data_IF_610085408472
#
_entry.id   IF_610085408472
#
_cell.length_a   1.000
_cell.length_b   1.000
_cell.length_c   1.000
_cell.angle_alpha   90.00
_cell.angle_beta   90.00
_cell.angle_gamma   90.00
#
_symmetry.space_group_name_H-M   'P 1'
#
loop_
_entity.id
_entity.type
_entity.pdbx_description
1 polymer ?
#
# COMPACT_ATOMS: atom_id res chain seq x y z
N UNK A 1 -23.12 -6.46 1.74
CA UNK A 1 -21.88 -5.81 0.96
C UNK A 1 -22.61 -5.83 -0.46
N UNK A 2 -22.37 -4.67 -1.45
CA UNK A 2 -22.11 -5.60 -2.59
C UNK A 2 -20.71 -5.98 -2.62
N UNK A 3 -20.07 -7.04 -3.85
CA UNK A 3 -18.78 -7.04 -3.86
C UNK A 3 -19.04 -7.24 -5.80
N UNK A 4 -17.94 -6.87 -6.38
CA UNK A 4 -17.72 -7.14 -7.92
C UNK A 4 -16.68 -7.76 -8.32
N UNK A 5 -16.42 -8.43 -9.46
CA UNK A 5 -15.68 -8.85 -10.42
C UNK A 5 -14.89 -7.36 -11.01
N UNK A 6 -13.62 -6.99 -11.04
CA UNK A 6 -13.22 -6.59 -11.91
C UNK A 6 -11.39 -6.07 -11.98
N UNK A 7 -10.76 -6.32 -13.32
CA UNK A 7 -9.40 -6.28 -13.53
C UNK A 7 -9.10 -7.68 -12.45
N UNK A 8 -9.70 -8.63 -12.68
CA UNK A 8 -9.06 -10.04 -12.22
C UNK A 8 -9.41 -10.05 -10.40
N UNK A 9 -9.75 -9.20 -9.94
CA UNK A 9 -9.95 -9.25 -8.19
C UNK A 9 -11.32 -8.83 -8.18
N UNK A 10 -11.81 -9.19 -6.61
CA UNK A 10 -12.69 -8.87 -6.20
C UNK A 10 -12.75 -7.47 -5.28
N UNK A 11 -14.03 -7.09 -5.71
CA UNK A 11 -13.63 -5.86 -4.85
C UNK A 11 -14.66 -5.22 -3.63
N UNK A 12 -14.76 -4.78 -2.79
CA UNK A 12 -15.72 -4.62 -1.90
C UNK A 12 -15.29 -3.30 -1.18
N UNK A 13 -16.26 -2.31 -0.23
CA UNK A 13 -15.71 -1.86 0.20
C UNK A 13 -15.65 -2.00 1.84
N UNK A 14 -14.50 -1.14 2.30
CA UNK A 14 -14.29 -1.05 3.85
C UNK A 14 -15.55 -1.59 4.82
N UNK A 15 -15.87 -0.41 5.05
CA UNK A 15 -16.68 0.15 5.98
C UNK A 15 -18.84 0.20 5.54
N UNK A 16 -18.62 0.87 4.40
CA UNK A 16 -20.02 1.25 3.75
C UNK A 16 -20.33 0.40 2.98
N UNK A 17 -21.86 0.76 3.19
CA UNK A 17 -22.67 -0.14 1.98
C UNK A 17 -23.38 0.38 0.53
N UNK A 18 -21.92 0.28 -0.47
CA UNK A 18 -21.88 0.80 -1.49
C UNK A 18 -23.00 -0.23 -2.04
N UNK A 19 -23.47 0.53 -3.51
CA UNK A 19 -23.98 -0.73 -4.34
C UNK A 19 -23.06 -0.71 -5.27
N UNK A 20 -23.18 -1.41 -6.38
CA UNK A 20 -22.86 -2.16 -7.54
C UNK A 20 -21.98 -0.54 -8.47
N UNK A 21 -23.05 0.18 -8.41
CA UNK A 21 -22.64 1.36 -9.32
C UNK A 21 -21.21 2.42 -8.85
N UNK A 22 -22.01 2.54 -7.18
CA UNK A 22 -20.97 3.30 -6.45
C UNK A 22 -19.68 2.95 -6.70
N UNK A 23 -19.73 1.17 -6.23
CA UNK A 23 -17.87 0.79 -6.13
C UNK A 23 -17.61 0.88 -7.49
N UNK A 24 -18.20 0.78 -8.54
CA UNK A 24 -17.52 1.15 -10.18
C UNK A 24 -17.03 2.68 -9.91
N UNK A 25 -17.95 3.55 -9.66
CA UNK A 25 -17.71 4.96 -9.75
C UNK A 25 -16.22 5.23 -8.70
N UNK A 26 -15.85 5.02 -7.71
CA UNK A 26 -15.32 4.37 -6.68
C UNK A 26 -13.97 4.14 -7.23
N UNK A 27 -13.80 2.94 -7.89
CA UNK A 27 -12.85 2.44 -8.76
C UNK A 27 -12.17 3.19 -10.12
N UNK A 28 -12.88 3.49 -10.51
CA UNK A 28 -12.92 4.92 -11.45
C UNK A 28 -12.21 5.67 -10.97
N UNK A 29 -11.83 6.20 -10.12
CA UNK A 29 -11.58 7.93 -9.32
C UNK A 29 -12.49 8.77 -9.14
N UNK A 30 -14.02 8.51 -9.88
CA UNK A 30 -15.11 9.45 -9.71
C UNK A 30 -15.94 9.38 -8.18
N UNK A 31 -15.79 8.64 -7.86
CA UNK A 31 -16.33 8.68 -6.39
C UNK A 31 -16.03 9.28 -4.63
N UNK A 32 -16.99 9.32 -3.93
CA UNK A 32 -16.02 9.73 -2.89
C UNK A 32 -15.17 9.00 -2.43
N UNK A 33 -14.03 9.44 -1.80
CA UNK A 33 -13.19 8.43 -1.19
C UNK A 33 -13.49 7.68 0.16
N UNK A 34 -13.49 6.77 -0.72
CA UNK A 34 -13.29 5.08 0.18
C UNK A 34 -12.44 4.41 0.28
N UNK A 35 -12.14 3.61 0.96
CA UNK A 35 -11.76 2.75 1.53
C UNK A 35 -12.18 1.21 1.05
N UNK A 36 -11.60 0.75 -0.19
CA UNK A 36 -11.96 -0.54 -0.74
C UNK A 36 -11.14 -1.89 -0.30
N UNK A 37 -11.31 -3.29 0.09
CA UNK A 37 -11.05 -4.11 0.11
C UNK A 37 -10.73 -5.33 -1.58
N UNK A 38 -9.44 -5.44 -1.38
CA UNK A 38 -9.83 -6.15 -2.63
C UNK A 38 -8.77 -7.32 -2.30
N UNK A 39 -9.28 -8.71 -2.97
CA UNK A 39 -8.79 -9.92 -3.40
C UNK A 39 -8.43 -10.36 -4.62
N UNK A 40 -6.97 -10.58 -5.08
CA UNK A 40 -6.96 -11.72 -5.80
C UNK A 40 -6.55 -12.75 -6.00
N UNK A 41 -7.85 -14.05 -5.60
CA UNK A 41 -7.40 -15.23 -5.85
C UNK A 41 -6.32 -15.79 -5.75
N UNK A 42 -5.73 -16.31 -4.24
CA UNK A 42 -4.85 -17.15 -4.13
C UNK A 42 -3.15 -16.41 -5.01
N UNK A 43 -3.39 -14.94 -4.89
CA UNK A 43 -1.76 -14.46 -5.16
C UNK A 43 -2.27 -13.51 -3.66
N UNK A 44 -2.84 -12.14 -3.61
CA UNK A 44 -2.59 -11.22 -2.63
C UNK A 44 -4.41 -10.33 -2.22
N UNK A 45 -4.09 -9.93 -1.43
CA UNK A 45 -5.49 -9.49 -0.71
C UNK A 45 -4.36 -7.77 -0.33
N UNK A 46 -5.68 -6.74 -0.14
CA UNK A 46 -5.01 -5.54 0.73
C UNK A 46 -6.72 -5.00 0.59
N UNK A 47 -6.05 -2.99 1.24
CA UNK A 47 -7.07 -2.46 1.20
C UNK A 47 -6.24 -0.78 1.18
N UNK A 48 -7.37 -0.32 0.15
CA UNK A 48 -6.98 1.10 -0.52
C UNK A 48 -7.71 2.11 -0.62
N UNK A 49 -7.69 3.27 -0.84
CA UNK A 49 -8.20 4.05 -1.28
C UNK A 49 -8.05 4.78 -2.39
N UNK A 50 -9.11 5.33 -3.96
CA UNK A 50 -8.38 5.93 -4.45
C UNK A 50 -9.02 7.65 -4.48
N UNK A 51 -8.01 8.59 -4.96
CA UNK A 51 -8.70 9.90 -5.83
C UNK A 51 -8.02 10.04 -7.06
N UNK A 52 -9.13 10.77 -7.54
CA UNK A 52 -8.41 11.43 -8.76
C UNK A 52 -8.04 12.55 -8.48
N UNK A 53 -6.66 13.21 -9.14
CA UNK A 53 -5.80 14.23 -9.12
C UNK A 53 -6.45 15.84 -9.80
N UNK A 54 -6.45 16.75 -10.05
CA UNK A 54 -6.96 17.73 -10.32
C UNK A 54 -6.03 17.66 -12.26
N UNK A 55 -5.16 16.76 -12.58
CA UNK A 55 -4.35 16.46 -13.94
C UNK A 55 -5.51 15.19 -13.88
N UNK A 56 -6.43 14.45 -13.38
CA UNK A 56 -6.69 13.18 -13.79
C UNK A 56 -6.33 12.00 -13.79
N UNK A 57 -5.01 12.14 -13.11
CA UNK A 57 -4.34 10.86 -12.52
C UNK A 57 -4.90 10.49 -11.50
N UNK A 58 -4.43 8.67 -11.15
CA UNK A 58 -5.01 8.27 -9.84
C UNK A 58 -4.00 8.10 -8.86
N UNK A 59 -4.81 8.58 -7.41
CA UNK A 59 -3.33 8.37 -6.46
C UNK A 59 -4.23 7.14 -5.70
N UNK A 60 -3.20 6.36 -5.27
CA UNK A 60 -3.57 5.05 -4.73
C UNK A 60 -3.24 4.86 -3.60
N UNK A 61 -3.74 5.22 -2.35
CA UNK A 61 -2.77 5.24 -0.84
C UNK A 61 -3.57 3.90 -0.55
N UNK A 62 -2.59 3.20 -0.32
CA UNK A 62 -2.42 1.49 0.22
C UNK A 62 -1.91 1.36 1.64
N UNK A 63 -3.71 0.51 2.60
CA UNK A 63 -2.95 0.78 3.54
C UNK A 63 -2.82 -0.80 4.27
N UNK A 64 -3.22 -1.56 3.45
CA UNK A 64 -2.72 -2.86 3.55
C UNK A 64 -2.31 -3.66 2.56
N UNK A 65 -1.56 -4.53 2.38
CA UNK A 65 -0.74 -5.62 1.81
C UNK A 65 -0.30 -7.09 2.15
N UNK A 66 -1.21 -8.20 1.95
CA UNK A 66 -1.18 -9.75 2.49
C UNK A 66 -0.28 -9.97 1.00
N UNK A 67 0.69 -10.81 0.89
CA UNK A 67 1.06 -12.18 0.09
C UNK A 67 0.01 -13.19 0.55
N UNK A 68 -0.89 -13.73 0.16
CA UNK A 68 -0.78 -15.29 0.32
C UNK A 68 -0.62 -16.63 -0.81
N UNK A 69 -0.77 -17.55 -0.15
CA UNK A 69 -0.06 -18.98 -1.01
C UNK A 69 1.05 -18.87 -0.29
N UNK A 70 1.57 -20.68 -1.42
CA UNK A 70 2.74 -20.96 -0.54
C UNK A 70 4.19 -20.46 -1.32
N UNK A 71 3.93 -19.58 -2.49
CA UNK A 71 5.10 -19.28 -3.37
C UNK A 71 5.19 -17.36 -2.73
N UNK A 72 5.41 -17.11 -1.74
CA UNK A 72 5.66 -15.57 -1.35
C UNK A 72 6.71 -14.82 -2.08
N UNK A 73 7.54 -15.46 -2.00
CA UNK A 73 8.81 -14.68 -2.32
C UNK A 73 8.57 -13.84 -4.04
N UNK A 74 8.74 -12.58 -4.23
CA UNK A 74 8.48 -11.68 -5.48
C UNK A 74 7.17 -11.24 -5.24
N UNK A 75 5.81 -11.85 -4.75
CA UNK A 75 4.55 -11.62 -4.86
C UNK A 75 4.30 -10.40 -4.46
N UNK A 76 4.87 -9.90 -3.52
CA UNK A 76 4.61 -8.25 -3.26
C UNK A 76 4.65 -7.06 -4.42
N UNK A 77 6.13 -7.26 -4.81
CA UNK A 77 6.40 -6.74 -5.94
C UNK A 77 5.33 -6.82 -7.20
N UNK A 78 4.66 -8.12 -7.44
CA UNK A 78 3.89 -8.22 -8.53
C UNK A 78 2.40 -7.29 -8.26
N UNK A 79 2.07 -7.44 -7.07
CA UNK A 79 1.30 -6.77 -6.50
C UNK A 79 1.36 -5.14 -7.03
N UNK A 80 2.21 -4.50 -6.55
CA UNK A 80 2.59 -3.17 -6.78
C UNK A 80 2.52 -2.87 -7.84
N UNK A 81 2.71 -4.01 -8.94
CA UNK A 81 3.12 -3.72 -10.27
C UNK A 81 2.07 -3.64 -11.00
N UNK A 82 1.03 -4.84 -9.89
CA UNK A 82 -0.42 -5.31 -10.51
C UNK A 82 -1.51 -3.75 -10.27
N UNK A 83 -1.27 -3.54 -8.94
CA UNK A 83 -1.86 -2.04 -8.96
C UNK A 83 -1.63 -0.85 -9.86
N UNK A 84 -0.17 -0.63 -9.92
CA UNK A 84 0.33 0.28 -11.01
C UNK A 84 -0.50 0.21 -12.11
N UNK A 85 -0.70 -0.90 -12.80
CA UNK A 85 -0.86 -1.62 -14.28
C UNK A 85 -2.54 -0.70 -14.51
N UNK A 86 -3.45 -1.16 -13.48
CA UNK A 86 -4.72 -1.70 -13.24
C UNK A 86 -5.21 0.25 -13.34
N UNK A 87 -4.57 1.02 -12.32
CA UNK A 87 -4.83 2.14 -11.85
C UNK A 87 -4.33 3.40 -12.91
N UNK A 88 -3.00 3.18 -13.21
CA UNK A 88 -2.30 3.81 -13.84
C UNK A 88 -1.58 5.23 -13.12
N UNK A 89 -1.48 4.71 -11.84
CA UNK A 89 -1.49 6.20 -10.77
C UNK A 89 -0.40 5.70 -10.27
N UNK A 90 0.12 7.14 -9.38
CA UNK A 90 1.21 6.65 -7.99
C UNK A 90 0.43 6.28 -6.78
N UNK A 91 1.15 5.01 -5.87
CA UNK A 91 1.11 4.18 -4.98
C UNK A 91 1.60 5.12 -4.07
N UNK A 92 0.92 6.02 -2.62
CA UNK A 92 0.68 5.75 -1.87
C UNK A 92 1.19 5.17 -0.80
N UNK A 93 2.20 4.74 0.39
CA UNK A 93 1.67 3.94 1.50
C UNK A 93 1.85 4.63 2.47
N UNK A 94 0.40 4.46 3.38
CA UNK A 94 -0.16 4.74 4.44
C UNK A 94 -0.05 4.03 5.84
N UNK A 95 0.95 3.94 6.68
CA UNK A 95 0.97 2.82 7.70
C UNK A 95 0.65 1.18 6.92
N UNK A 96 1.05 0.77 6.36
CA UNK A 96 0.80 -0.57 5.68
C UNK A 96 0.33 -1.78 6.85
N UNK A 97 1.28 -1.93 7.89
CA UNK A 97 0.75 -3.00 9.28
C UNK A 97 1.08 -2.06 10.38
N UNK A 98 0.08 -1.61 11.51
CA UNK A 98 0.22 -1.66 12.50
C UNK A 98 -0.93 -1.80 13.20
N UNK A 99 -1.40 -3.25 14.03
CA UNK A 99 -2.43 -3.15 14.90
C UNK A 99 -2.19 -2.54 16.52
N UNK A 100 -0.91 -2.07 16.48
CA UNK A 100 -0.54 -1.28 17.62
C UNK A 100 0.38 -0.08 17.60
N UNK A 101 0.17 0.97 17.63
CA UNK A 101 0.94 1.86 17.68
C UNK A 101 1.70 1.82 18.79
N UNK A 102 1.68 1.07 19.86
CA UNK A 102 2.78 0.79 20.88
C UNK A 102 4.47 0.53 20.10
N UNK A 103 4.03 -0.40 18.69
CA UNK A 103 5.31 -1.25 17.66
C UNK A 103 5.56 -0.41 17.29
N UNK A 104 6.31 0.98 17.41
CA UNK A 104 7.14 1.69 16.48
C UNK A 104 7.45 1.40 15.39
N UNK A 105 8.18 0.14 15.46
CA UNK A 105 8.38 -0.16 14.33
C UNK A 105 7.88 -1.60 13.50
N UNK A 106 7.78 -2.02 12.19
CA UNK A 106 6.66 -2.93 11.68
C UNK A 106 7.56 -3.88 11.83
N UNK A 107 8.08 -4.95 11.24
CA UNK A 107 9.05 -6.10 10.67
C UNK A 107 9.13 -5.79 9.11
N UNK A 108 7.42 -5.49 8.31
CA UNK A 108 7.78 -5.44 6.64
C UNK A 108 8.58 -3.87 6.61
N UNK A 109 8.97 -2.89 7.53
CA UNK A 109 9.81 -1.58 7.21
C UNK A 109 10.43 -1.94 6.22
N UNK A 110 11.34 -2.87 6.21
CA UNK A 110 12.96 -2.86 5.40
C UNK A 110 12.05 -3.44 3.40
N UNK A 111 11.41 -4.08 3.25
CA UNK A 111 10.53 -4.43 2.52
C UNK A 111 9.81 -3.23 1.71
N UNK A 112 9.12 -2.35 2.13
CA UNK A 112 8.17 -1.06 2.29
C UNK A 112 9.12 -0.27 1.60
N UNK A 113 10.39 0.34 2.47
CA UNK A 113 11.17 1.19 2.13
C UNK A 113 12.56 0.58 1.02
N UNK A 114 12.51 -0.66 0.50
CA UNK A 114 12.97 -0.80 -1.06
C UNK A 114 12.23 -1.14 -2.11
N UNK A 115 10.93 -1.28 -1.79
CA UNK A 115 9.85 -1.07 -2.64
C UNK A 115 9.79 0.56 -3.37
N UNK A 116 10.13 1.33 -2.52
CA UNK A 116 9.93 3.11 -2.42
C UNK A 116 11.60 3.01 -3.61
N UNK A 117 12.50 2.86 -3.00
CA UNK A 117 13.85 2.64 -3.92
C UNK A 117 13.73 2.02 -5.15
N UNK A 118 12.88 1.10 -5.15
CA UNK A 118 12.41 0.53 -6.65
C UNK A 118 11.54 1.41 -7.30
N UNK A 119 11.12 2.10 -6.76
CA UNK A 119 9.94 2.74 -7.96
C UNK A 119 8.92 2.20 -7.71
N UNK A 120 8.48 1.38 -7.22
CA UNK A 120 7.21 0.86 -7.07
C UNK A 120 6.11 1.56 -6.26
N UNK A 121 6.52 2.03 -5.15
CA UNK A 121 5.87 3.29 -4.53
C UNK A 121 6.47 4.67 -4.27
N UNK A 122 5.56 5.44 -4.59
CA UNK A 122 6.29 7.11 -4.88
C UNK A 122 6.23 7.61 -3.34
N UNK A 123 5.54 7.21 -2.74
CA UNK A 123 5.89 7.72 -1.15
C UNK A 123 5.46 6.73 -0.10
N UNK A 124 6.18 6.75 1.08
CA UNK A 124 6.28 6.12 2.06
C UNK A 124 5.79 6.82 3.37
N UNK A 125 4.80 6.53 3.98
CA UNK A 125 3.94 7.77 5.20
C UNK A 125 4.02 6.59 6.30
N UNK A 126 4.93 6.95 7.77
CA UNK A 126 5.21 5.79 8.76
C UNK A 126 5.02 6.85 9.85
N UNK A 127 4.75 6.55 11.05
CA UNK A 127 4.77 7.19 12.04
C UNK A 127 6.11 7.56 12.28
N UNK A 128 7.20 7.69 12.02
CA UNK A 128 8.66 7.61 12.12
C UNK A 128 9.27 8.24 11.15
N UNK A 129 8.52 8.55 10.47
CA UNK A 129 9.42 9.07 9.34
C UNK A 129 8.92 9.32 7.34
N UNK A 130 8.90 10.14 7.13
CA UNK A 130 7.84 10.39 5.65
C UNK A 130 8.80 10.32 4.48
N UNK A 131 8.69 9.81 3.44
CA UNK A 131 9.39 9.89 2.10
C UNK A 131 8.53 10.07 1.28
N UNK A 132 8.93 11.76 0.35
CA UNK A 132 7.94 12.40 -0.48
C UNK A 132 8.36 11.56 -1.91
N UNK A 133 7.86 11.99 -2.56
CA UNK A 133 8.15 11.16 -4.18
C UNK A 133 8.99 11.70 -4.89
N UNK A 134 9.95 12.38 -4.20
CA UNK A 134 11.55 12.87 -4.86
C UNK A 134 12.39 13.05 -3.53
N UNK A 135 12.11 12.22 -2.78
CA UNK A 135 13.41 12.43 -1.22
C UNK A 135 15.03 12.71 -1.79
N UNK A 136 15.29 12.97 -1.19
CA UNK A 136 16.73 13.21 -1.23
C UNK A 136 17.33 12.07 -0.76
N UNK A 137 19.07 11.82 -1.25
CA UNK A 137 19.57 10.58 -1.11
C UNK A 137 20.14 11.02 0.27
N UNK A 138 20.42 12.18 0.76
CA UNK A 138 20.39 12.10 2.39
C UNK A 138 18.77 11.90 3.36
N UNK A 139 17.66 12.23 2.83
CA UNK A 139 16.74 11.51 3.43
C UNK A 139 16.21 9.61 3.56
N UNK A 140 16.96 9.32 2.36
CA UNK A 140 16.93 8.03 2.01
C UNK A 140 18.21 7.25 3.29
N UNK A 141 19.45 8.08 3.28
CA UNK A 141 20.11 7.34 4.07
C UNK A 141 20.44 7.32 5.69
N UNK A 142 19.41 8.86 5.83
CA UNK A 142 19.18 8.85 6.95
C UNK A 142 17.60 8.16 7.55
N UNK A 143 16.54 7.44 7.11
CA UNK A 143 15.40 6.38 7.08
C UNK A 143 16.45 5.21 6.80
N UNK A 144 17.67 4.91 6.38
CA UNK A 144 18.10 3.51 6.20
C UNK A 144 18.87 3.39 7.56
N UNK A 145 19.41 4.13 7.87
CA UNK A 145 19.85 4.11 9.33
C UNK A 145 19.15 3.99 10.39
N UNK A 146 18.21 4.75 10.32
CA UNK A 146 17.24 4.49 11.17
C UNK A 146 16.35 2.85 11.45
N UNK A 147 16.31 2.42 9.78
CA UNK A 147 15.98 1.27 9.76
C UNK A 147 16.82 -0.22 10.53
N UNK A 148 18.18 0.26 10.13
CA UNK A 148 19.41 -0.32 10.53
C UNK A 148 19.39 -0.50 12.28
N UNK A 149 19.37 0.85 12.67
CA UNK A 149 19.18 0.74 13.95
C UNK A 149 18.50 0.39 15.02
N UNK A 150 16.99 0.29 14.69
CA UNK A 150 15.93 -0.58 14.95
C UNK A 150 16.28 -1.83 14.88
N UNK A 151 16.12 -2.16 13.69
CA UNK A 151 16.73 -3.81 13.80
C UNK A 151 17.94 -4.25 14.50
N UNK A 152 19.20 -3.75 14.69
CA UNK A 152 19.96 -4.10 15.37
C UNK A 152 19.31 -3.73 17.10
N UNK A 153 18.60 -3.56 17.25
CA UNK A 153 18.57 -2.92 18.80
C UNK A 153 17.60 -4.48 19.08
N UNK A 154 17.01 -4.36 18.34
CA UNK A 154 16.15 -5.76 18.65
C UNK A 154 16.81 -7.02 18.47
N UNK A 155 17.61 -7.45 17.89
CA UNK A 155 19.09 -8.24 17.73
C UNK A 155 19.64 -8.22 19.38
N UNK A 156 19.82 -7.86 20.34
CA UNK A 156 20.73 -7.62 21.23
C UNK A 156 19.62 -7.43 22.17
N UNK A 157 18.22 -7.09 21.96
CA UNK A 157 17.24 -7.56 23.42
C UNK A 157 16.82 -9.16 23.24
N UNK A 158 17.48 -9.99 22.57
CA UNK A 158 17.03 -11.14 22.77
C UNK A 158 17.72 -12.52 23.02
#
# INVERSE_FOLDING_TARGET
MASIEWKGAKWQAYYSSLSIAELLTVLKGFGQMEVLRFEVPGRFNGELSLCLTDDGSKEITLYHLEVSGKKRAGTGREALKWLREIFKGAIYLEFPDSPDPAIGFHPTMPFWFQMYREGLIDALDCENFYLAPQATSEQLDQVQEYIESVLGNRLEAL
#
